data_IF_777085689307
#
_entry.id   IF_777085689307
#
_cell.length_a   1.000
_cell.length_b   1.000
_cell.length_c   1.000
_cell.angle_alpha   90.00
_cell.angle_beta   90.00
_cell.angle_gamma   90.00
#
_symmetry.space_group_name_H-M   'P 1'
#
loop_
_entity.id
_entity.type
_entity.pdbx_description
1 polymer ?
#
# COMPACT_ATOMS: atom_id res chain seq x y z
N UNK A 1 -3.64 -50.03 -15.50
CA UNK A 1 -3.13 -48.66 -14.26
C UNK A 1 -2.89 -47.90 -15.22
N UNK A 2 -3.82 -46.73 -15.45
CA UNK A 2 -3.34 -45.50 -15.80
C UNK A 2 -4.38 -44.39 -15.48
N UNK A 3 -3.51 -43.92 -14.41
CA UNK A 3 -3.84 -42.55 -13.83
C UNK A 3 -3.15 -41.28 -15.06
N UNK A 4 -4.39 -40.55 -15.80
CA UNK A 4 -4.08 -39.37 -16.13
C UNK A 4 -3.68 -38.53 -15.23
N UNK A 5 -2.81 -37.82 -15.51
CA UNK A 5 -3.36 -36.66 -14.57
C UNK A 5 -2.89 -34.69 -15.22
N UNK A 6 -3.53 -34.88 -16.16
CA UNK A 6 -3.63 -33.47 -16.44
C UNK A 6 -5.28 -32.83 -16.23
N UNK A 7 -5.71 -31.99 -15.37
CA UNK A 7 -4.90 -30.44 -15.13
C UNK A 7 -5.07 -30.13 -13.71
N UNK A 8 -4.00 -29.36 -12.56
CA UNK A 8 -4.39 -29.04 -11.87
C UNK A 8 -3.32 -27.33 -11.31
N UNK A 9 -2.94 -26.84 -12.83
CA UNK A 9 -1.76 -25.88 -12.35
C UNK A 9 -2.38 -24.44 -12.73
N UNK A 10 -3.88 -24.31 -13.10
CA UNK A 10 -4.25 -23.04 -13.56
C UNK A 10 -5.33 -22.55 -12.11
N UNK A 11 -6.00 -23.45 -11.45
CA UNK A 11 -6.96 -22.70 -10.59
C UNK A 11 -6.34 -22.20 -9.05
N UNK A 12 -5.10 -23.32 -8.62
CA UNK A 12 -4.67 -22.14 -7.91
C UNK A 12 -3.59 -21.17 -8.15
N UNK A 13 -2.87 -20.67 -8.85
CA UNK A 13 -2.58 -19.55 -8.93
C UNK A 13 -2.76 -18.02 -8.72
N UNK A 14 -4.14 -18.16 -9.57
CA UNK A 14 -5.54 -16.94 -9.33
C UNK A 14 -6.17 -16.76 -7.82
N UNK A 15 -6.28 -17.56 -6.97
CA UNK A 15 -6.66 -17.58 -5.39
C UNK A 15 -5.05 -17.02 -4.47
N UNK A 16 -4.00 -17.46 -4.74
CA UNK A 16 -3.09 -16.78 -4.47
C UNK A 16 -2.72 -15.20 -4.17
N UNK A 17 -2.71 -15.25 -5.81
CA UNK A 17 -2.24 -13.73 -6.34
C UNK A 17 -3.62 -12.71 -5.75
N UNK A 18 -4.51 -13.52 -5.46
CA UNK A 18 -6.32 -11.94 -5.84
C UNK A 18 -5.99 -11.86 -4.03
N UNK A 19 -5.40 -12.86 -2.98
CA UNK A 19 -5.21 -13.09 -1.53
C UNK A 19 -3.95 -11.99 -1.16
N UNK A 20 -3.06 -12.03 -2.05
CA UNK A 20 -1.99 -11.03 -1.99
C UNK A 20 -2.53 -9.70 -2.49
N UNK A 21 -3.39 -9.52 -3.23
CA UNK A 21 -3.46 -8.19 -3.57
C UNK A 21 -4.72 -7.41 -2.66
N UNK A 22 -5.21 -8.38 -1.82
CA UNK A 22 -6.77 -7.85 -0.69
C UNK A 22 -5.75 -7.70 0.40
N UNK A 23 -4.56 -7.96 0.75
CA UNK A 23 -3.70 -7.26 1.72
C UNK A 23 -3.31 -6.39 1.60
N UNK A 24 -2.37 -5.75 0.53
CA UNK A 24 -2.19 -4.90 0.11
C UNK A 24 -3.29 -3.58 -0.09
N UNK A 25 -3.89 -3.88 -0.99
CA UNK A 25 -5.15 -3.08 -1.66
C UNK A 25 -6.35 -2.73 -0.99
N UNK A 26 -7.09 -1.68 -0.94
CA UNK A 26 -8.68 -2.07 -0.20
C UNK A 26 -9.34 -1.77 -1.93
N UNK A 27 -9.73 -3.22 -2.06
CA UNK A 27 -10.38 -3.56 -3.64
C UNK A 27 -11.80 -3.29 -3.37
N UNK A 28 -12.28 -3.40 -2.54
CA UNK A 28 -13.85 -3.02 -2.48
C UNK A 28 -13.72 -1.13 -2.87
N UNK A 29 -13.16 -0.54 -1.92
CA UNK A 29 -13.08 0.64 -2.05
C UNK A 29 -12.80 1.17 -3.86
N UNK A 30 -11.19 0.83 -4.19
CA UNK A 30 -11.31 0.54 -5.72
C UNK A 30 -12.03 -0.03 -6.09
N UNK A 31 -12.95 -0.99 -6.59
CA UNK A 31 -14.11 -1.12 -7.75
C UNK A 31 -15.08 -0.29 -7.52
N UNK A 32 -15.44 0.17 -6.46
CA UNK A 32 -16.74 1.39 -6.00
C UNK A 32 -15.52 2.50 -6.95
N UNK A 33 -14.45 2.74 -7.05
CA UNK A 33 -14.28 4.29 -7.52
C UNK A 33 -14.31 3.88 -8.80
N UNK A 34 -13.49 2.86 -9.95
CA UNK A 34 -13.73 2.22 -10.67
C UNK A 34 -15.45 2.57 -11.31
N UNK A 35 -16.36 2.14 -10.86
CA UNK A 35 -17.51 2.61 -11.22
C UNK A 35 -18.29 3.75 -11.05
N UNK A 36 -17.94 4.61 -10.23
CA UNK A 36 -18.33 5.76 -10.60
C UNK A 36 -17.59 6.89 -10.83
N UNK A 37 -16.37 6.79 -11.45
CA UNK A 37 -15.50 7.79 -11.69
C UNK A 37 -14.12 6.86 -12.81
N UNK A 38 -13.87 5.61 -12.84
CA UNK A 38 -13.42 4.93 -13.68
C UNK A 38 -11.68 5.29 -13.17
N UNK A 39 -11.52 4.50 -14.20
CA UNK A 39 -9.68 4.26 -14.00
C UNK A 39 -8.67 5.62 -13.91
N UNK A 40 -9.29 7.01 -14.44
CA UNK A 40 -8.23 7.96 -14.90
C UNK A 40 -8.28 8.57 -13.29
N UNK A 41 -9.32 8.94 -12.33
CA UNK A 41 -8.57 9.21 -10.72
C UNK A 41 -8.27 8.43 -10.34
N UNK A 42 -7.71 7.01 -10.40
CA UNK A 42 -7.01 6.37 -9.58
C UNK A 42 -5.35 6.85 -10.13
N UNK A 43 -5.10 6.22 -11.58
CA UNK A 43 -3.82 6.84 -12.00
C UNK A 43 -3.52 8.11 -11.87
N UNK A 44 -4.28 9.22 -12.33
CA UNK A 44 -3.68 10.50 -11.72
C UNK A 44 -3.54 10.47 -10.43
N UNK A 45 -4.45 10.04 -9.16
CA UNK A 45 -4.05 10.41 -7.64
C UNK A 45 -2.85 9.51 -7.61
N UNK A 46 -2.66 8.07 -8.22
CA UNK A 46 -1.02 7.81 -7.97
C UNK A 46 0.03 7.87 -8.24
N UNK A 47 -0.51 8.50 -9.91
CA UNK A 47 1.02 9.53 -9.99
C UNK A 47 1.51 10.83 -9.25
N UNK A 48 0.50 11.57 -8.56
CA UNK A 48 0.57 12.77 -7.75
C UNK A 48 1.83 11.79 -6.47
N UNK A 49 0.47 10.78 -5.92
CA UNK A 49 1.31 9.79 -5.13
C UNK A 49 2.78 9.72 -4.91
N UNK A 50 3.34 9.27 -6.29
CA UNK A 50 4.25 8.43 -6.05
C UNK A 50 5.56 10.02 -6.96
N UNK A 51 5.14 10.69 -7.17
CA UNK A 51 5.85 12.09 -7.23
C UNK A 51 6.24 12.27 -5.70
N UNK A 52 5.15 12.34 -4.76
CA UNK A 52 5.45 12.83 -3.32
C UNK A 52 5.72 12.07 -2.23
N UNK A 53 5.82 10.67 -2.64
CA UNK A 53 6.42 9.71 -1.38
C UNK A 53 7.42 9.62 -1.44
N UNK A 54 9.04 9.61 -1.94
CA UNK A 54 10.42 10.09 -2.04
C UNK A 54 10.69 11.11 -1.05
N UNK A 55 9.67 12.28 -0.84
CA UNK A 55 9.68 13.06 -0.09
C UNK A 55 9.17 13.20 1.54
N UNK A 56 7.98 12.51 1.53
CA UNK A 56 7.75 11.82 2.68
C UNK A 56 8.34 11.02 3.40
N UNK A 57 9.10 10.29 2.69
CA UNK A 57 9.82 9.24 3.59
C UNK A 57 11.56 9.68 3.79
N UNK A 58 11.75 11.05 3.36
CA UNK A 58 13.18 12.00 3.37
C UNK A 58 12.48 12.33 4.66
N UNK A 59 11.30 12.73 4.57
CA UNK A 59 11.54 13.54 5.72
C UNK A 59 10.73 13.00 7.24
N UNK A 60 10.78 11.48 7.20
CA UNK A 60 10.38 10.71 8.36
C UNK A 60 11.84 9.73 8.67
N UNK A 61 12.39 9.51 7.82
CA UNK A 61 13.94 9.31 8.36
C UNK A 61 14.92 10.01 8.98
N UNK A 62 14.36 11.61 8.50
CA UNK A 62 15.02 12.60 8.75
C UNK A 62 14.28 13.13 10.74
N UNK A 63 13.41 12.87 10.68
CA UNK A 63 12.59 13.31 12.20
C UNK A 63 13.24 11.70 12.99
N UNK A 64 13.13 10.88 12.43
CA UNK A 64 13.46 9.44 13.21
C UNK A 64 15.11 9.51 14.06
N UNK A 65 16.00 10.49 12.56
CA UNK A 65 17.38 10.39 13.24
C UNK A 65 17.56 11.71 14.09
N UNK A 66 16.41 12.24 14.07
CA UNK A 66 16.60 13.67 15.26
C UNK A 66 15.67 13.43 16.11
N UNK A 67 15.12 12.27 16.65
CA UNK A 67 14.27 11.68 17.11
C UNK A 67 13.09 12.55 17.29
N UNK A 68 12.56 13.38 16.76
CA UNK A 68 11.32 14.33 16.69
C UNK A 68 10.37 13.75 16.35
N UNK A 69 9.58 12.97 17.83
CA UNK A 69 8.55 12.16 17.90
C UNK A 69 6.95 12.86 16.88
N UNK A 70 7.32 14.38 17.59
CA UNK A 70 5.83 15.16 16.66
C UNK A 70 6.18 14.99 15.15
N UNK A 71 7.16 15.60 14.68
CA UNK A 71 6.91 15.59 13.38
C UNK A 71 7.07 13.84 12.67
N UNK A 72 7.52 12.97 13.39
CA UNK A 72 7.06 11.63 12.62
C UNK A 72 5.31 11.40 13.08
N UNK A 73 5.03 11.65 13.64
CA UNK A 73 3.43 11.21 13.80
C UNK A 73 2.74 12.36 12.82
N UNK A 74 3.13 13.43 12.52
CA UNK A 74 2.76 14.42 11.72
C UNK A 74 3.09 13.76 10.41
N UNK A 75 4.02 13.28 10.16
CA UNK A 75 4.44 12.82 8.61
C UNK A 75 3.54 11.76 8.13
N UNK A 76 3.63 10.71 9.17
CA UNK A 76 2.94 9.30 8.92
C UNK A 76 1.01 9.83 9.05
N UNK A 77 0.88 10.87 9.32
CA UNK A 77 -0.83 11.27 9.09
C UNK A 77 -0.90 11.86 7.86
N UNK A 78 0.43 12.43 7.04
CA UNK A 78 0.15 12.62 5.81
C UNK A 78 0.13 11.95 4.70
N UNK A 79 1.09 10.68 5.13
CA UNK A 79 1.15 9.57 4.19
C UNK A 79 -0.12 8.56 4.20
N UNK A 80 -0.59 8.18 5.29
CA UNK A 80 -1.82 7.49 5.52
C UNK A 80 -2.93 8.18 4.75
N UNK A 81 -3.11 9.58 4.90
CA UNK A 81 -4.02 10.35 3.88
C UNK A 81 -3.90 10.00 2.76
N UNK A 82 -2.46 10.43 2.02
CA UNK A 82 -2.14 10.19 0.84
C UNK A 82 -2.42 9.03 0.61
N UNK A 83 -2.08 7.65 1.12
CA UNK A 83 -2.16 6.08 0.56
C UNK A 83 -3.89 5.55 0.70
N UNK A 84 -4.33 6.11 1.83
CA UNK A 84 -5.85 6.01 1.55
C UNK A 84 -6.78 6.45 0.63
N UNK A 85 -6.26 7.68 0.11
CA UNK A 85 -7.00 7.96 -0.78
C UNK A 85 -6.83 7.28 -2.54
N UNK A 86 -5.71 6.90 -2.23
CA UNK A 86 -5.27 5.77 -3.66
C UNK A 86 -5.58 4.45 -3.30
N UNK A 87 -6.38 4.32 -2.23
CA UNK A 87 -6.50 2.81 -2.12
C UNK A 87 -5.30 1.77 -1.37
N UNK A 88 -4.46 2.47 -1.47
CA UNK A 88 -2.87 1.59 -0.79
C UNK A 88 -3.35 1.16 0.78
N UNK A 89 -3.85 0.28 0.89
CA UNK A 89 -4.16 -0.57 1.90
C UNK A 89 -2.76 -0.74 2.82
N UNK A 90 -2.34 -1.27 2.80
CA UNK A 90 -0.75 -1.67 3.16
C UNK A 90 -0.45 -0.34 4.01
N UNK A 91 0.49 0.49 2.74
CA UNK A 91 1.30 1.80 3.54
C UNK A 91 0.24 2.88 4.33
N UNK A 92 -1.10 2.73 3.69
CA UNK A 92 -2.16 3.08 4.81
C UNK A 92 -1.98 2.84 6.49
N UNK A 93 -1.81 1.74 6.45
CA UNK A 93 -1.74 0.82 7.92
C UNK A 93 -0.74 0.97 8.95
N UNK A 94 0.57 1.15 7.65
CA UNK A 94 2.40 1.74 8.26
C UNK A 94 1.65 2.99 8.59
N UNK A 95 1.33 3.82 7.89
CA UNK A 95 1.06 5.34 8.07
C UNK A 95 0.04 5.38 9.80
N UNK A 96 -0.79 4.60 9.95
CA UNK A 96 -1.68 4.60 10.84
C UNK A 96 -0.87 3.91 11.71
N UNK A 97 0.12 3.15 12.17
CA UNK A 97 1.00 2.42 13.14
C UNK A 97 2.10 3.56 13.34
N UNK A 98 2.54 4.31 12.54
CA UNK A 98 4.01 5.19 12.73
C UNK A 98 2.56 6.57 13.30
N UNK A 99 1.52 7.17 13.17
CA UNK A 99 1.00 8.19 13.80
C UNK A 99 0.71 7.91 15.17
N UNK A 100 0.74 7.11 15.50
CA UNK A 100 0.03 6.58 16.98
C UNK A 100 0.96 6.54 18.18
N UNK A 101 1.78 7.23 18.47
CA UNK A 101 3.12 7.33 19.33
C UNK A 101 1.90 6.46 21.14
N UNK A 102 1.13 6.24 20.47
CA UNK A 102 0.37 5.27 22.25
C UNK A 102 0.71 4.22 21.85
N UNK A 103 0.65 3.63 21.34
CA UNK A 103 0.59 2.27 20.87
C UNK A 103 1.67 1.44 21.81
N UNK A 104 1.79 0.57 22.34
CA UNK A 104 2.87 -0.31 23.02
C UNK A 104 4.00 -0.83 22.18
N UNK A 105 4.93 -0.38 22.49
CA UNK A 105 6.35 -0.55 21.84
C UNK A 105 6.54 0.09 21.03
N UNK A 106 5.82 1.55 20.19
CA UNK A 106 5.72 2.23 19.42
C UNK A 106 7.18 2.54 19.23
N UNK A 107 7.74 3.14 20.71
CA UNK A 107 9.43 3.57 20.52
C UNK A 107 10.33 2.74 19.79
N UNK A 108 9.71 1.23 20.12
CA UNK A 108 10.73 0.04 19.49
C UNK A 108 10.91 -0.38 18.29
N UNK A 109 9.38 -0.04 17.43
CA UNK A 109 8.70 -0.69 16.01
C UNK A 109 8.94 0.61 15.37
N UNK A 110 8.76 1.52 15.83
CA UNK A 110 8.35 2.65 14.46
C UNK A 110 9.79 2.94 13.91
N UNK A 111 10.93 2.54 13.91
CA UNK A 111 11.80 2.65 12.92
C UNK A 111 12.03 1.34 11.85
N UNK A 112 11.41 0.69 12.53
CA UNK A 112 11.02 -0.92 11.36
C UNK A 112 9.73 -0.83 10.83
N UNK A 113 8.80 0.02 10.99
CA UNK A 113 7.62 0.76 10.03
C UNK A 113 8.30 1.04 8.80
N UNK A 114 9.07 2.38 9.74
CA UNK A 114 9.27 3.44 8.64
C UNK A 114 10.63 2.48 7.53
N UNK A 115 11.19 1.77 7.76
CA UNK A 115 11.99 1.22 6.53
C UNK A 115 11.18 0.06 5.79
N UNK A 116 10.20 -0.49 6.35
CA UNK A 116 9.22 -0.91 5.53
C UNK A 116 8.74 -0.31 4.68
N UNK A 117 7.99 0.61 4.89
CA UNK A 117 6.93 1.61 4.60
C UNK A 117 8.26 2.13 3.01
N UNK A 118 9.92 2.23 3.49
CA UNK A 118 10.27 3.00 2.45
C UNK A 118 11.00 1.59 1.27
N UNK A 119 11.22 0.40 1.67
CA UNK A 119 11.58 -0.70 0.98
C UNK A 119 10.35 -0.96 0.35
N UNK A 120 9.04 -1.10 0.74
CA UNK A 120 7.70 -1.83 0.19
C UNK A 120 6.62 -0.99 -0.76
N UNK A 121 7.05 0.28 -0.43
CA UNK A 121 6.13 1.41 -1.46
C UNK A 121 5.96 1.76 -2.67
N UNK A 122 6.98 1.03 -3.57
CA UNK A 122 7.07 0.75 -4.80
C UNK A 122 6.00 -0.36 -5.08
N UNK A 123 6.41 -1.54 -4.35
CA UNK A 123 5.76 -2.56 -4.70
C UNK A 123 4.62 -2.36 -4.76
N UNK A 124 4.07 -2.20 -3.67
CA UNK A 124 2.41 -1.50 -3.32
C UNK A 124 1.86 -1.15 -4.52
N UNK A 125 2.73 0.41 -4.92
CA UNK A 125 2.25 1.32 -6.26
C UNK A 125 2.16 -0.11 -7.52
N UNK A 126 3.03 -0.77 -7.81
CA UNK A 126 3.03 -1.73 -9.02
C UNK A 126 1.96 -2.89 -8.86
N UNK A 127 1.60 -3.48 -7.56
CA UNK A 127 0.39 -3.82 -7.47
C UNK A 127 -0.87 -2.99 -7.92
N UNK A 128 -1.25 -2.05 -7.68
CA UNK A 128 -1.74 -1.64 -7.34
C UNK A 128 -2.35 -0.74 -9.41
N UNK A 129 -1.04 -0.38 -10.03
CA UNK A 129 -1.19 0.08 -11.47
C UNK A 129 -1.60 -1.73 -11.89
N UNK A 130 -0.95 -2.62 -11.93
CA UNK A 130 -1.57 -4.29 -12.59
C UNK A 130 -2.86 -4.49 -12.36
N UNK A 131 -3.68 -4.28 -11.21
CA UNK A 131 -4.77 -4.53 -10.63
C UNK A 131 -5.56 -3.77 -11.70
N UNK A 132 -4.92 -2.40 -11.43
CA UNK A 132 -6.02 -1.62 -12.54
C UNK A 132 -6.21 -1.65 -13.69
N UNK A 133 -5.02 -2.13 -14.35
CA UNK A 133 -4.33 -2.41 -15.88
C UNK A 133 -5.85 -3.99 -15.88
N UNK A 134 -5.56 -4.89 -15.02
CA UNK A 134 -6.97 -5.92 -15.19
C UNK A 134 -8.04 -5.68 -15.26
N UNK A 135 -8.39 -4.67 -14.18
CA UNK A 135 -9.58 -4.30 -13.63
C UNK A 135 -10.33 -3.73 -14.91
N UNK A 136 -9.78 -3.39 -15.78
CA UNK A 136 -9.78 -2.31 -16.99
C UNK A 136 -9.57 -2.92 -18.23
N UNK A 137 -9.64 -4.52 -18.20
CA UNK A 137 -9.78 -5.48 -19.44
C UNK A 137 -11.07 -6.04 -19.45
N UNK A 138 -11.56 -6.26 -18.38
CA UNK A 138 -13.21 -6.83 -17.93
C UNK A 138 -13.85 -6.09 -18.57
#
# INVERSE_FOLDING_TARGET
KFWDTQDDEESTVTTEENSKSEALLDIPMLEQYLELVGPKLITDGLAVFEKMMPGYVSVLESNLTAQDKKGIVEEGHKIKGAAGSVGLRHLQQLGQQIQSPDLPAWEDNVGEWIEEMKEEWRHDVEVLKAWVAKATKK
#
